data_IF_055296427051
#
_entry.id   IF_055296427051
#
_cell.length_a   1.000
_cell.length_b   1.000
_cell.length_c   1.000
_cell.angle_alpha   90.00
_cell.angle_beta   90.00
_cell.angle_gamma   90.00
#
_symmetry.space_group_name_H-M   'P 1'
#
loop_
_entity.id
_entity.type
_entity.pdbx_description
1 polymer ?
#
# COMPACT_ATOMS: atom_id res chain seq x y z
N UNK A 1 9.41 -1.89 -14.81
CA UNK A 1 8.96 -1.23 -13.55
C UNK A 1 8.66 -2.17 -12.68
N UNK A 2 8.69 -2.37 -10.96
CA UNK A 2 8.50 -3.91 -10.36
C UNK A 2 7.12 -4.18 -9.95
N UNK A 3 6.96 -5.25 -10.62
CA UNK A 3 5.54 -6.41 -10.54
C UNK A 3 4.99 -5.51 -9.19
N UNK A 4 5.84 -5.57 -8.04
CA UNK A 4 4.87 -5.24 -6.59
C UNK A 4 4.86 -3.67 -6.61
N UNK A 5 5.29 -2.45 -7.23
CA UNK A 5 4.90 -1.66 -7.66
C UNK A 5 3.52 -1.47 -8.00
N UNK A 6 3.27 -2.02 -9.80
CA UNK A 6 2.12 -2.01 -10.33
C UNK A 6 1.01 -3.03 -9.34
N UNK A 7 1.61 -3.87 -8.85
CA UNK A 7 0.35 -4.66 -7.86
C UNK A 7 -0.34 -3.65 -6.73
N UNK A 8 0.86 -3.07 -6.29
CA UNK A 8 -0.03 -2.50 -5.07
C UNK A 8 -0.63 -1.05 -5.65
N UNK A 9 -0.22 -0.62 -6.64
CA UNK A 9 -1.71 0.31 -7.18
C UNK A 9 -3.00 0.12 -7.36
N UNK A 10 -2.68 -1.35 -8.19
CA UNK A 10 -4.14 -1.78 -8.86
C UNK A 10 -4.73 -2.84 -8.03
N UNK A 11 -4.37 -3.82 -7.46
CA UNK A 11 -4.51 -4.74 -6.61
C UNK A 11 -5.04 -4.14 -5.22
N UNK A 12 -4.31 -3.21 -4.64
CA UNK A 12 -4.51 -2.84 -3.47
C UNK A 12 -4.83 -1.11 -3.11
N UNK A 13 -4.15 -0.61 -3.46
CA UNK A 13 -4.96 1.24 -3.47
C UNK A 13 -6.29 1.55 -4.57
N UNK A 14 -5.99 0.88 -6.00
CA UNK A 14 -7.23 0.83 -6.67
C UNK A 14 -8.85 0.19 -6.14
N UNK A 15 -8.24 -1.39 -5.86
CA UNK A 15 -9.58 -2.01 -4.85
C UNK A 15 -9.71 -1.76 -4.27
N UNK A 16 -9.16 -0.80 -3.12
CA UNK A 16 -9.61 -0.43 -2.15
C UNK A 16 -10.71 0.66 -2.28
N UNK A 17 -10.35 1.69 -3.27
CA UNK A 17 -11.03 2.90 -4.00
C UNK A 17 -12.60 2.29 -4.40
N UNK A 18 -12.08 1.01 -4.48
CA UNK A 18 -13.69 0.48 -5.74
C UNK A 18 -14.34 -0.26 -4.46
N UNK A 19 -13.90 -0.55 -3.46
CA UNK A 19 -14.22 -0.88 -2.23
C UNK A 19 -14.58 -2.48 -2.34
N UNK A 20 -13.16 -3.65 -2.68
CA UNK A 20 -13.30 -4.39 -2.95
C UNK A 20 -13.73 -5.51 -1.83
N UNK A 21 -14.33 -6.11 -1.68
CA UNK A 21 -14.66 -7.10 -0.41
C UNK A 21 -13.71 -7.96 -0.16
N UNK A 22 -13.10 -8.76 -1.38
CA UNK A 22 -11.93 -9.59 -0.70
C UNK A 22 -10.94 -8.83 -0.23
N UNK A 23 -10.61 -7.49 -0.80
CA UNK A 23 -9.76 -6.46 -0.16
C UNK A 23 -9.62 -6.28 1.35
N UNK A 24 -10.97 -5.63 1.25
CA UNK A 24 -11.40 -5.29 2.81
C UNK A 24 -11.30 -6.38 3.67
N UNK A 25 -11.39 -7.59 3.60
CA UNK A 25 -11.67 -8.62 4.52
C UNK A 25 -9.93 -9.07 4.93
N UNK A 26 -8.71 -9.16 3.87
CA UNK A 26 -8.07 -9.22 3.59
C UNK A 26 -7.05 -8.02 4.69
N UNK A 27 -7.68 -6.51 4.81
CA UNK A 27 -7.22 -5.83 5.64
C UNK A 27 -7.59 -6.07 6.91
N UNK A 28 -8.91 -6.61 7.50
CA UNK A 28 -9.17 -6.61 8.14
C UNK A 28 -8.60 -7.59 9.15
N UNK A 29 -8.30 -8.79 8.35
CA UNK A 29 -7.26 -10.01 9.06
C UNK A 29 -5.91 -9.88 9.08
N UNK A 30 -5.54 -8.29 8.41
CA UNK A 30 -4.42 -7.73 8.57
C UNK A 30 -3.50 -7.74 9.96
N UNK A 31 -2.61 -8.17 10.47
CA UNK A 31 -2.23 -8.53 12.21
C UNK A 31 -0.58 -7.39 11.68
N UNK A 32 -0.96 -5.79 11.43
CA UNK A 32 0.13 -4.92 11.60
C UNK A 32 -0.60 -3.39 11.30
N UNK A 33 0.35 -2.59 11.33
CA UNK A 33 0.29 -1.28 11.11
C UNK A 33 -0.51 -0.51 9.91
N UNK A 34 -1.23 -1.48 9.34
CA UNK A 34 -2.13 -1.10 7.93
C UNK A 34 -3.52 -1.67 8.68
N UNK A 35 -4.61 -0.93 8.58
CA UNK A 35 -5.75 -0.54 8.95
C UNK A 35 -6.62 0.31 7.93
N UNK A 36 -7.83 -0.10 8.16
CA UNK A 36 -9.43 0.94 8.16
C UNK A 36 -9.81 1.70 9.11
N UNK A 37 -9.61 3.13 9.11
CA UNK A 37 -9.86 3.79 10.43
C UNK A 37 -11.03 5.25 9.15
N UNK A 38 -12.12 5.23 9.41
CA UNK A 38 -12.59 6.66 9.25
C UNK A 38 -13.07 6.72 7.55
N UNK A 39 -12.99 4.90 6.90
CA UNK A 39 -12.98 4.73 5.85
C UNK A 39 -11.95 4.87 4.45
N UNK A 40 -10.81 5.33 5.55
CA UNK A 40 -9.80 5.44 4.90
C UNK A 40 -8.61 4.06 5.10
N UNK A 41 -7.93 3.98 4.29
CA UNK A 41 -6.74 3.00 4.26
C UNK A 41 -5.63 3.48 5.16
N UNK A 42 -5.05 3.57 6.21
CA UNK A 42 -3.91 4.02 7.15
C UNK A 42 -3.24 3.05 7.12
N UNK A 43 -1.66 3.61 6.97
CA UNK A 43 -0.62 2.42 7.25
C UNK A 43 0.83 2.92 7.33
N UNK A 44 1.51 2.48 7.20
CA UNK A 44 2.83 2.89 7.59
C UNK A 44 3.91 2.05 6.22
N UNK A 45 5.01 2.29 5.72
CA UNK A 45 5.58 1.80 4.51
C UNK A 45 5.76 0.39 4.72
N UNK A 46 7.07 0.20 5.66
CA UNK A 46 6.92 -0.88 6.06
C UNK A 46 5.74 -2.08 6.41
N UNK A 47 4.73 -2.16 6.87
CA UNK A 47 3.14 -2.70 6.73
C UNK A 47 2.55 -2.61 5.12
N UNK A 48 2.54 -1.46 4.32
CA UNK A 48 2.33 -1.73 3.58
C UNK A 48 3.19 -2.30 2.54
N UNK A 49 4.60 -2.68 2.52
CA UNK A 49 5.35 -3.38 1.80
C UNK A 49 5.25 -4.62 2.44
N UNK A 50 4.84 -5.19 3.38
CA UNK A 50 4.46 -6.38 4.41
C UNK A 50 3.24 -7.07 3.43
N UNK A 51 2.39 -6.65 3.77
CA UNK A 51 0.93 -6.78 3.18
C UNK A 51 0.58 -6.89 1.35
N UNK A 52 1.49 -5.52 0.29
CA UNK A 52 1.26 -5.45 -0.44
C UNK A 52 1.94 -7.22 -1.18
N UNK A 53 3.47 -7.48 -0.14
CA UNK A 53 4.14 -8.59 -0.97
C UNK A 53 3.53 -10.00 -0.29
N UNK A 54 2.68 -10.43 0.92
CA UNK A 54 1.57 -11.09 1.04
C UNK A 54 0.61 -11.46 0.38
N UNK A 55 -0.31 -10.44 0.02
CA UNK A 55 -1.44 -10.19 -1.11
C UNK A 55 -0.49 -10.67 -2.72
N UNK A 56 0.80 -10.71 -2.92
CA UNK A 56 1.37 -10.76 -4.32
C UNK A 56 1.98 -12.26 -4.40
N UNK A 57 2.35 -12.88 -3.31
CA UNK A 57 2.40 -13.97 -3.00
C UNK A 57 1.15 -15.11 -3.16
N UNK A 58 0.02 -14.72 -2.05
CA UNK A 58 -0.89 -15.33 -2.66
C UNK A 58 -1.91 -15.22 -4.01
N UNK A 59 -1.87 -14.11 -4.72
CA UNK A 59 -2.24 -14.20 -5.78
C UNK A 59 -1.74 -14.66 -7.23
N UNK A 60 -0.24 -14.66 -6.74
CA UNK A 60 0.77 -14.93 -8.28
C UNK A 60 1.07 -16.16 -7.47
N UNK A 61 0.75 -17.17 -6.52
CA UNK A 61 1.43 -18.40 -5.98
C UNK A 61 2.99 -18.21 -6.37
N UNK A 62 3.37 -17.33 -6.31
CA UNK A 62 5.20 -16.85 -6.01
C UNK A 62 5.98 -16.43 -5.11
N UNK A 63 6.55 -16.82 -4.22
CA UNK A 63 7.27 -16.05 -2.69
C UNK A 63 8.22 -15.50 -3.71
N UNK A 64 8.29 -13.66 -2.85
CA UNK A 64 9.37 -12.43 -3.48
C UNK A 64 10.39 -12.31 -2.49
N UNK A 65 11.55 -12.07 -2.28
CA UNK A 65 12.27 -11.62 -1.12
C UNK A 65 11.68 -10.63 -0.48
N UNK A 66 11.45 -10.51 0.71
CA UNK A 66 11.21 -9.32 1.40
C UNK A 66 12.40 -8.98 2.59
N UNK A 67 13.73 -8.94 1.50
CA UNK A 67 14.68 -8.57 2.37
C UNK A 67 14.86 -6.94 2.54
N UNK A 68 15.86 -6.04 2.80
CA UNK A 68 16.06 -4.72 3.60
C UNK A 68 15.93 -4.18 2.22
N UNK A 69 17.23 -4.31 1.13
CA UNK A 69 16.76 -4.26 -0.54
C UNK A 69 16.01 -4.11 -0.94
N UNK A 70 14.78 -5.06 -1.13
CA UNK A 70 13.59 -5.43 -1.56
C UNK A 70 12.69 -3.88 -1.27
N UNK A 71 12.59 -3.82 0.63
CA UNK A 71 11.35 -2.61 0.70
C UNK A 71 12.47 -1.45 0.61
N UNK A 72 13.60 -1.34 0.45
CA UNK A 72 14.31 0.33 -0.22
C UNK A 72 13.75 0.82 -1.45
N UNK A 73 13.72 -0.11 -2.44
CA UNK A 73 13.67 -0.42 -4.09
C UNK A 73 11.96 -0.03 -3.70
N UNK A 74 10.90 -0.76 -3.20
CA UNK A 74 9.95 -0.75 -3.30
C UNK A 74 9.36 0.87 -2.59
N UNK A 75 10.06 1.43 -1.77
CA UNK A 75 10.31 2.99 -1.11
C UNK A 75 10.36 4.06 -2.15
N UNK A 76 11.42 3.34 -2.97
CA UNK A 76 11.91 4.15 -3.73
C UNK A 76 11.26 4.62 -4.98
N UNK A 77 10.69 3.03 -5.57
CA UNK A 77 9.63 3.53 -6.29
C UNK A 77 8.17 4.33 -6.18
N UNK A 78 7.78 4.02 -4.67
CA UNK A 78 6.75 4.64 -4.14
C UNK A 78 6.79 6.39 -4.54
N UNK A 79 7.59 6.94 -4.17
CA UNK A 79 8.69 8.35 -4.16
C UNK A 79 8.44 8.85 -5.62
N UNK A 80 9.45 7.83 -6.43
CA UNK A 80 9.66 8.10 -7.69
C UNK A 80 8.71 8.64 -8.81
N UNK A 81 7.55 7.09 -8.45
CA UNK A 81 6.51 7.43 -9.76
C UNK A 81 5.56 7.90 -9.16
N UNK A 82 4.47 9.17 -10.15
CA UNK A 82 3.72 9.35 -10.13
C UNK A 82 2.41 8.71 -9.43
N UNK A 83 2.29 8.19 -7.99
CA UNK A 83 1.52 7.25 -7.40
C UNK A 83 -0.10 8.20 -7.51
N UNK A 84 0.08 9.35 -6.94
CA UNK A 84 -1.02 10.66 -6.64
C UNK A 84 -1.97 10.88 -8.14
N UNK A 85 -0.92 10.90 -8.89
CA UNK A 85 -1.23 11.25 -10.04
C UNK A 85 -2.06 10.03 -11.11
N UNK A 86 -1.69 9.36 -10.81
CA UNK A 86 -2.64 7.79 -11.21
C UNK A 86 -3.85 7.81 -10.26
N UNK A 87 -3.58 7.48 -8.64
CA UNK A 87 -4.67 7.70 -7.60
C UNK A 87 -5.68 8.38 -7.92
N UNK A 88 -5.35 9.31 -8.54
CA UNK A 88 -6.23 10.75 -9.07
C UNK A 88 -7.52 10.31 -9.72
N UNK A 89 -6.56 9.44 -10.66
CA UNK A 89 -8.01 8.91 -11.85
C UNK A 89 -8.72 8.29 -11.19
N UNK A 90 -8.93 7.75 -10.18
CA UNK A 90 -9.87 6.77 -9.40
C UNK A 90 -10.36 7.29 -8.24
N UNK A 91 -10.61 8.79 -7.93
CA UNK A 91 -10.77 9.69 -7.29
C UNK A 91 -10.25 9.60 -5.69
N UNK A 92 -8.84 8.79 -5.48
CA UNK A 92 -8.18 8.69 -4.19
C UNK A 92 -6.39 9.60 -4.17
N UNK A 93 -6.35 9.73 -3.25
CA UNK A 93 -5.07 10.14 -2.94
C UNK A 93 -4.21 9.62 -1.96
N UNK A 94 -2.97 9.40 -1.69
CA UNK A 94 -2.33 9.18 -0.56
C UNK A 94 -2.06 10.56 0.07
N UNK A 95 -2.16 11.03 1.09
CA UNK A 95 -1.49 12.15 2.23
C UNK A 95 -0.78 11.73 2.98
N UNK A 96 0.35 12.37 3.52
CA UNK A 96 0.72 12.07 5.16
C UNK A 96 0.12 12.31 6.33
N UNK A 97 -0.13 11.48 7.07
CA UNK A 97 -1.10 11.71 8.20
C UNK A 97 -0.21 12.20 9.27
N UNK A 98 0.52 11.51 9.66
CA UNK A 98 1.44 11.81 11.00
C UNK A 98 3.15 11.52 10.66
N UNK A 99 4.00 12.65 10.26
CA UNK A 99 5.16 12.41 10.14
C UNK A 99 5.94 12.35 10.83
N UNK A 100 7.06 11.91 11.19
CA UNK A 100 7.72 11.29 12.34
C UNK A 100 9.27 11.37 11.90
N UNK A 101 10.06 11.47 12.79
CA UNK A 101 11.84 11.81 12.12
C UNK A 101 11.87 10.66 11.16
N UNK A 102 11.31 9.41 11.46
CA UNK A 102 11.75 8.46 10.31
C UNK A 102 10.66 8.14 9.67
N UNK A 103 11.03 7.85 8.06
CA UNK A 103 9.39 8.02 7.55
C UNK A 103 9.20 6.05 7.22
N UNK A 104 9.94 5.64 7.97
CA UNK A 104 9.62 4.02 8.14
C UNK A 104 8.19 3.90 9.71
N UNK A 105 8.34 5.19 9.94
CA UNK A 105 7.22 5.50 11.42
C UNK A 105 6.10 6.78 11.41
N UNK A 106 6.54 6.96 10.00
CA UNK A 106 5.57 8.13 9.01
C UNK A 106 4.13 7.26 9.13
N UNK A 107 3.28 7.97 9.66
CA UNK A 107 1.75 7.24 8.98
C UNK A 107 1.58 7.62 7.88
N UNK A 108 0.70 7.36 6.68
CA UNK A 108 0.19 7.77 5.33
C UNK A 108 -1.69 6.91 5.63
N UNK A 109 -1.91 8.04 4.99
CA UNK A 109 -3.88 7.64 4.68
C UNK A 109 -3.96 7.62 3.17
N UNK A 110 -4.30 6.11 2.43
CA UNK A 110 -5.22 6.43 1.41
C UNK A 110 -6.49 7.29 1.62
N UNK A 111 -6.80 8.45 0.95
CA UNK A 111 -8.67 8.58 1.13
C UNK A 111 -9.01 9.19 -0.04
N UNK A 112 -10.63 8.84 -0.16
CA UNK A 112 -11.55 9.59 -1.17
C UNK A 112 -11.17 11.31 -1.81
N UNK A 113 -10.72 11.96 -2.91
CA UNK A 113 -11.02 12.96 -3.36
C UNK A 113 -12.43 13.37 -3.29
#
# INVERSE_FOLDING_TARGET
MSRLYDFLIDEIFIAFLQQSPPLLKAVEGFKGDLRITNSHLVFTLPALFEFTSHQFDKTHQQQIARNRSDYVAFRKQLYSNPTNTRLQQYGGTVVVDVSKSSLDHSTYKLMYL
#
